data_IF_158403463915
#
_entry.id   IF_158403463915
#
_cell.length_a   1.000
_cell.length_b   1.000
_cell.length_c   1.000
_cell.angle_alpha   90.00
_cell.angle_beta   90.00
_cell.angle_gamma   90.00
#
_symmetry.space_group_name_H-M   'P 1'
#
loop_
_entity.id
_entity.type
_entity.pdbx_description
1 polymer ?
#
# COMPACT_ATOMS: atom_id res chain seq x y z
N UNK A 1 -5.09 -20.22 -18.35
CA UNK A 1 -5.84 -20.55 -17.40
C UNK A 1 -7.27 -19.77 -17.14
N UNK A 2 -7.95 -20.32 -16.28
CA UNK A 2 -9.86 -20.34 -16.20
C UNK A 2 -9.96 -19.01 -14.79
N UNK A 3 -11.13 -18.13 -15.08
CA UNK A 3 -11.63 -17.78 -14.49
C UNK A 3 -11.65 -18.45 -12.95
N UNK A 4 -12.69 -19.21 -13.09
CA UNK A 4 -12.51 -20.24 -11.90
C UNK A 4 -11.17 -20.72 -11.22
N UNK A 5 -10.04 -20.70 -11.76
CA UNK A 5 -9.15 -21.22 -11.45
C UNK A 5 -8.47 -20.21 -11.25
N UNK A 6 -8.07 -18.61 -11.53
CA UNK A 6 -7.94 -17.90 -10.86
C UNK A 6 -8.69 -16.95 -9.56
N UNK A 7 -10.03 -17.72 -9.48
CA UNK A 7 -10.93 -17.36 -8.10
C UNK A 7 -10.36 -18.24 -7.03
N UNK A 8 -10.14 -19.28 -7.89
CA UNK A 8 -9.71 -20.79 -6.64
C UNK A 8 -8.03 -20.58 -5.67
N UNK A 9 -6.96 -19.55 -6.84
CA UNK A 9 -5.83 -19.25 -6.34
C UNK A 9 -5.90 -17.71 -5.32
N UNK A 10 -7.13 -17.55 -5.45
CA UNK A 10 -7.58 -16.01 -4.81
C UNK A 10 -7.72 -15.94 -3.48
N UNK A 11 -8.94 -16.92 -3.04
CA UNK A 11 -9.06 -17.97 -1.86
C UNK A 11 -8.40 -18.54 -0.87
N UNK A 12 -7.26 -18.74 -1.72
CA UNK A 12 -5.87 -19.50 -0.69
C UNK A 12 -5.00 -17.93 -0.23
N UNK A 13 -5.10 -16.86 -0.96
CA UNK A 13 -4.07 -16.04 -0.86
C UNK A 13 -4.75 -14.93 0.10
N UNK A 14 -5.75 -14.99 0.99
CA UNK A 14 -6.78 -14.04 1.60
C UNK A 14 -6.78 -12.79 0.78
N UNK A 15 -7.64 -12.71 -0.43
CA UNK A 15 -8.11 -12.15 -1.27
C UNK A 15 -6.87 -11.05 -1.79
N UNK A 16 -5.78 -11.71 -1.81
CA UNK A 16 -4.72 -10.50 -2.72
C UNK A 16 -4.49 -10.53 -3.76
N UNK A 17 -3.96 -10.34 -4.69
CA UNK A 17 -3.91 -9.60 -6.04
C UNK A 17 -2.89 -11.63 -6.57
N UNK A 18 -3.28 -11.54 -7.86
CA UNK A 18 -2.55 -12.61 -8.79
C UNK A 18 -1.83 -11.80 -9.75
N UNK A 19 -0.58 -12.48 -9.81
CA UNK A 19 0.25 -12.15 -10.64
C UNK A 19 0.35 -12.57 -12.08
N UNK A 20 -0.21 -12.11 -13.16
CA UNK A 20 -0.27 -13.59 -14.48
C UNK A 20 2.06 -13.27 -15.05
N UNK A 21 2.19 -14.31 -15.45
CA UNK A 21 3.49 -14.21 -15.95
C UNK A 21 3.67 -15.25 -17.41
N UNK A 22 4.19 -14.42 -18.01
CA UNK A 22 4.51 -15.36 -19.07
C UNK A 22 5.00 -16.70 -18.88
N UNK A 23 5.50 -17.61 -20.48
CA UNK A 23 6.44 -18.64 -20.51
C UNK A 23 8.12 -18.52 -19.68
N UNK A 24 8.64 -17.61 -19.99
CA UNK A 24 9.88 -16.90 -19.33
C UNK A 24 9.68 -16.62 -17.86
N UNK A 25 8.49 -16.63 -17.28
CA UNK A 25 8.08 -16.07 -15.64
C UNK A 25 8.39 -14.52 -15.44
N UNK A 26 7.90 -14.50 -16.34
CA UNK A 26 8.42 -12.64 -16.57
C UNK A 26 6.47 -11.56 -16.31
N UNK A 27 6.56 -11.17 -15.51
CA UNK A 27 5.46 -10.56 -15.28
C UNK A 27 5.23 -9.96 -16.40
N UNK A 28 3.39 -9.82 -16.78
CA UNK A 28 2.60 -9.51 -17.77
C UNK A 28 1.91 -9.08 -17.39
N UNK A 29 1.30 -9.30 -16.30
CA UNK A 29 -0.30 -8.27 -15.51
C UNK A 29 -0.65 -9.17 -13.92
N UNK A 30 -1.27 -8.47 -13.43
CA UNK A 30 -2.26 -8.74 -12.59
C UNK A 30 -3.69 -8.86 -12.85
N UNK A 31 -4.08 -9.89 -11.63
CA UNK A 31 -6.13 -9.67 -11.64
C UNK A 31 -6.04 -9.97 -9.84
N UNK A 32 -7.01 -9.38 -9.57
CA UNK A 32 -7.42 -9.28 -8.08
C UNK A 32 -8.83 -10.06 -8.39
N UNK A 33 -9.10 -10.05 -7.05
CA UNK A 33 -11.15 -10.53 -7.05
C UNK A 33 -12.11 -9.60 -7.66
N UNK A 34 -11.40 -8.30 -8.06
CA UNK A 34 -12.18 -6.75 -8.01
C UNK A 34 -12.41 -6.94 -9.21
N UNK A 35 -11.28 -7.75 -10.38
CA UNK A 35 -11.20 -7.29 -11.73
C UNK A 35 -12.11 -8.87 -12.54
N UNK A 36 -12.11 -9.79 -11.67
CA UNK A 36 -12.87 -11.10 -12.04
C UNK A 36 -14.48 -10.76 -11.65
N UNK A 37 -14.83 -9.63 -10.43
CA UNK A 37 -16.09 -9.43 -10.28
C UNK A 37 -16.71 -8.85 -11.22
N UNK A 38 -16.11 -7.66 -12.17
CA UNK A 38 -16.44 -6.83 -12.71
C UNK A 38 -16.42 -8.13 -14.26
N UNK A 39 -15.38 -8.39 -14.83
CA UNK A 39 -16.17 -9.62 -15.79
C UNK A 39 -16.85 -10.25 -15.73
N UNK A 40 -17.27 -11.36 -15.04
CA UNK A 40 -18.75 -11.59 -14.56
C UNK A 40 -19.99 -10.63 -14.85
N UNK A 41 -19.70 -9.59 -14.10
CA UNK A 41 -20.91 -8.81 -14.55
C UNK A 41 -20.79 -7.55 -16.10
N UNK A 42 -20.09 -8.12 -16.69
CA UNK A 42 -19.60 -7.63 -18.14
C UNK A 42 -20.09 -9.03 -18.58
N UNK A 43 -20.82 -9.88 -18.64
CA UNK A 43 -20.95 -11.38 -19.16
C UNK A 43 -19.72 -12.86 -19.38
N UNK A 44 -18.76 -12.03 -18.62
CA UNK A 44 -17.85 -13.12 -18.43
C UNK A 44 -18.30 -14.31 -18.08
N UNK A 45 -17.91 -15.78 -18.33
CA UNK A 45 -18.24 -16.66 -17.73
C UNK A 45 -17.36 -17.29 -16.71
N UNK A 46 -17.42 -18.62 -15.45
CA UNK A 46 -16.25 -19.01 -15.18
C UNK A 46 -15.19 -19.43 -15.39
N UNK A 47 -15.40 -20.52 -16.31
CA UNK A 47 -15.12 -21.50 -17.23
C UNK A 47 -13.89 -20.39 -18.59
N UNK A 48 -14.62 -19.04 -18.96
CA UNK A 48 -13.46 -18.36 -19.90
C UNK A 48 -11.87 -17.80 -19.42
N UNK A 49 -11.21 -17.97 -20.48
CA UNK A 49 -9.45 -17.49 -20.34
C UNK A 49 -9.40 -15.66 -19.80
N UNK A 50 -8.86 -15.62 -18.78
CA UNK A 50 -8.31 -14.53 -17.88
C UNK A 50 -7.43 -13.57 -19.21
N UNK A 51 -7.19 -14.16 -20.14
CA UNK A 51 -6.78 -13.27 -21.28
C UNK A 51 -6.79 -11.97 -21.62
N UNK A 52 -8.10 -11.61 -21.82
CA UNK A 52 -8.82 -10.52 -21.48
C UNK A 52 -9.33 -9.55 -20.00
N UNK A 53 -9.41 -10.13 -19.15
CA UNK A 53 -9.55 -9.38 -17.90
C UNK A 53 -8.32 -9.02 -17.06
N UNK A 54 -7.39 -9.69 -17.58
CA UNK A 54 -6.06 -9.39 -16.16
C UNK A 54 -5.62 -7.35 -16.55
N UNK A 55 -5.84 -6.78 -15.32
CA UNK A 55 -4.56 -5.66 -15.74
C UNK A 55 -3.26 -5.85 -16.49
N UNK A 56 -3.15 -5.38 -17.45
CA UNK A 56 -1.50 -5.11 -18.08
C UNK A 56 -0.79 -3.51 -17.75
N UNK A 57 -1.96 -2.85 -16.95
CA UNK A 57 -0.60 -1.54 -16.71
C UNK A 57 -0.63 -1.93 -14.99
N UNK A 58 0.44 -2.47 -14.87
CA UNK A 58 0.85 -2.93 -13.40
C UNK A 58 1.75 -2.02 -13.03
N UNK A 59 1.66 -1.78 -11.67
CA UNK A 59 2.27 -0.53 -11.08
C UNK A 59 3.79 -1.80 -10.45
N UNK A 60 4.86 -1.64 -10.35
CA UNK A 60 5.43 -2.82 -9.51
C UNK A 60 6.87 -1.89 -9.04
N UNK A 61 8.02 -2.48 -8.02
CA UNK A 61 8.88 -1.79 -7.44
C UNK A 61 10.25 -3.29 -8.00
N UNK A 62 11.27 -2.61 -7.94
CA UNK A 62 12.64 -3.96 -7.96
C UNK A 62 13.29 -3.74 -6.35
N UNK A 63 13.68 -5.38 -6.55
CA UNK A 63 14.09 -5.99 -5.00
C UNK A 63 15.02 -5.12 -4.58
N UNK A 64 15.84 -4.44 -5.32
CA UNK A 64 16.92 -3.67 -5.41
C UNK A 64 16.54 -2.41 -5.02
N UNK A 65 15.61 -1.78 -5.62
CA UNK A 65 14.94 -0.15 -5.18
C UNK A 65 14.87 -0.12 -3.58
N UNK A 66 14.30 -1.25 -3.24
CA UNK A 66 13.52 -1.66 -2.02
C UNK A 66 14.83 -1.58 -0.96
N UNK A 67 15.89 -2.78 -0.97
CA UNK A 67 16.59 -2.33 -0.30
C UNK A 67 17.95 -1.68 -0.37
N UNK A 68 18.10 -0.57 -1.58
CA UNK A 68 18.76 0.22 -1.10
C UNK A 68 18.23 1.61 -0.89
N UNK A 69 16.87 1.58 -0.26
CA UNK A 69 16.05 2.24 0.30
C UNK A 69 16.23 3.86 -0.67
N UNK A 70 16.62 3.31 -2.38
CA UNK A 70 16.62 4.26 -3.51
C UNK A 70 15.01 4.89 -3.67
N UNK A 71 15.28 6.06 -4.64
CA UNK A 71 13.85 6.42 -4.99
C UNK A 71 13.77 5.66 -5.83
N UNK A 72 12.57 5.19 -5.52
CA UNK A 72 11.68 3.71 -6.52
C UNK A 72 11.24 4.99 -7.68
N UNK A 73 12.27 4.52 -8.92
CA UNK A 73 12.29 5.24 -10.06
C UNK A 73 11.14 4.28 -11.16
N UNK A 74 10.84 2.90 -10.44
CA UNK A 74 9.58 1.76 -11.37
C UNK A 74 8.11 2.96 -11.57
N UNK A 75 7.24 2.26 -12.13
CA UNK A 75 6.39 2.82 -13.14
C UNK A 75 5.08 2.90 -11.72
N UNK A 76 5.78 3.30 -10.34
CA UNK A 76 4.92 3.64 -9.15
C UNK A 76 4.85 5.18 -8.94
N UNK A 77 3.93 5.65 -10.03
CA UNK A 77 3.33 7.11 -10.01
C UNK A 77 2.31 7.89 -9.20
N UNK A 78 2.60 8.52 -8.52
CA UNK A 78 1.17 9.63 -7.71
C UNK A 78 -0.33 8.65 -8.02
N UNK A 79 -0.54 8.65 -9.31
CA UNK A 79 -1.96 8.09 -9.63
C UNK A 79 -1.92 6.44 -8.94
N UNK A 80 -0.65 5.72 -8.92
CA UNK A 80 -0.92 4.26 -8.19
C UNK A 80 -1.48 4.69 -6.83
N UNK A 81 -1.24 5.84 -5.83
CA UNK A 81 -1.60 5.99 -4.57
C UNK A 81 -3.14 6.66 -4.50
N UNK A 82 -3.76 7.24 -5.88
CA UNK A 82 -5.05 7.13 -5.59
C UNK A 82 -6.09 6.06 -6.11
N UNK A 83 -5.53 5.32 -6.52
CA UNK A 83 -5.99 4.05 -6.73
C UNK A 83 -5.89 2.84 -6.00
N UNK A 84 -6.44 2.35 -5.33
CA UNK A 84 -7.44 1.04 -4.34
C UNK A 84 -6.00 0.23 -4.44
N UNK A 85 -4.90 0.17 -4.60
CA UNK A 85 -3.89 -0.13 -5.08
C UNK A 85 -2.79 -0.60 -3.79
N UNK A 86 -3.86 -1.77 -3.23
CA UNK A 86 -3.45 -2.51 -1.88
C UNK A 86 -2.04 -3.43 -1.55
N UNK A 87 -1.90 -3.61 -2.95
CA UNK A 87 -0.54 -4.44 -2.99
C UNK A 87 0.45 -4.84 -4.68
N UNK A 88 1.94 -4.57 -4.36
CA UNK A 88 2.47 -4.52 -5.22
C UNK A 88 3.32 -5.95 -5.55
N UNK A 89 3.57 -6.18 -7.02
CA UNK A 89 4.75 -7.11 -7.51
C UNK A 89 6.12 -6.34 -7.39
N UNK A 90 7.26 -6.88 -6.40
CA UNK A 90 8.55 -7.02 -6.74
C UNK A 90 9.06 -7.85 -7.21
N UNK A 91 9.85 -7.36 -8.24
CA UNK A 91 10.73 -8.01 -9.38
C UNK A 91 12.39 -7.82 -9.20
N UNK A 92 12.71 -8.95 -9.71
CA UNK A 92 14.17 -9.06 -9.94
C UNK A 92 14.28 -8.12 -10.54
N UNK A 93 15.85 -7.90 -11.56
CA UNK A 93 16.50 -7.41 -12.29
C UNK A 93 15.72 -8.08 -13.91
N UNK A 94 15.59 -9.13 -13.89
CA UNK A 94 15.25 -9.98 -15.05
C UNK A 94 13.54 -9.76 -15.04
N UNK A 95 12.86 -8.37 -14.48
CA UNK A 95 11.37 -8.81 -14.41
C UNK A 95 10.54 -9.60 -14.16
N UNK A 96 11.03 -11.03 -13.10
CA UNK A 96 10.91 -12.56 -12.55
C UNK A 96 10.13 -11.39 -11.09
N UNK A 97 9.39 -12.13 -10.64
CA UNK A 97 8.21 -12.09 -9.66
C UNK A 97 9.40 -12.38 -8.36
N UNK A 98 9.66 -11.55 -7.34
CA UNK A 98 10.07 -12.33 -6.50
C UNK A 98 9.03 -12.20 -5.39
N UNK A 99 8.08 -11.43 -5.18
CA UNK A 99 7.34 -11.52 -3.86
C UNK A 99 5.78 -10.08 -4.30
N UNK A 100 4.85 -10.21 -3.48
CA UNK A 100 3.75 -9.38 -3.29
C UNK A 100 3.84 -8.68 -1.99
N UNK A 101 4.09 -7.73 -1.76
CA UNK A 101 3.94 -6.75 -0.80
C UNK A 101 2.71 -5.55 -0.84
N UNK A 102 2.20 -5.51 0.60
CA UNK A 102 1.30 -4.30 0.41
C UNK A 102 2.50 -3.09 0.37
N UNK A 103 1.37 -2.01 -0.11
CA UNK A 103 1.55 -1.13 -0.47
C UNK A 103 2.23 -0.39 0.48
N UNK A 104 1.90 -0.18 1.27
CA UNK A 104 2.39 0.72 2.70
C UNK A 104 3.97 0.60 3.07
N UNK A 105 4.29 -0.89 2.87
CA UNK A 105 5.59 -1.37 3.35
C UNK A 105 6.37 -0.46 1.81
N UNK A 106 6.13 -0.40 0.43
CA UNK A 106 6.56 1.08 -0.04
C UNK A 106 6.52 2.21 0.38
N UNK A 107 5.61 2.53 0.93
CA UNK A 107 5.27 4.31 0.99
C UNK A 107 6.51 4.47 2.00
N UNK A 108 6.40 3.66 3.28
CA UNK A 108 7.05 3.81 4.63
C UNK A 108 8.16 3.66 4.01
N UNK A 109 8.89 3.02 3.21
CA UNK A 109 10.46 2.67 2.62
C UNK A 109 10.46 4.15 2.15
N UNK A 110 9.55 4.69 1.87
CA UNK A 110 9.77 5.93 0.77
C UNK A 110 10.17 7.30 2.09
N UNK A 111 8.91 7.25 3.00
CA UNK A 111 8.95 8.41 4.26
C UNK A 111 10.19 8.38 5.23
N UNK A 112 10.39 7.51 5.17
CA UNK A 112 12.07 7.04 6.26
C UNK A 112 13.01 7.86 5.54
N UNK A 113 13.18 7.56 4.31
CA UNK A 113 14.06 8.66 3.60
C UNK A 113 14.02 10.03 3.61
N UNK A 114 12.85 10.21 3.84
CA UNK A 114 12.07 12.03 3.23
C UNK A 114 12.89 12.51 4.85
N UNK A 115 12.48 11.56 6.10
CA UNK A 115 12.77 11.91 7.41
C UNK A 115 14.57 12.08 8.08
N UNK A 116 14.96 11.41 7.12
CA UNK A 116 16.52 10.95 7.26
C UNK A 116 17.33 12.01 6.63
N UNK A 117 16.74 12.70 5.61
CA UNK A 117 17.15 13.41 4.98
C UNK A 117 16.65 15.46 5.31
N UNK A 118 15.63 15.28 6.07
CA UNK A 118 15.23 16.45 6.97
C UNK A 118 16.00 16.33 8.33
N UNK A 119 16.58 15.52 8.65
CA UNK A 119 17.00 15.25 10.13
C UNK A 119 18.25 16.15 9.95
N UNK A 120 19.15 16.18 8.56
CA UNK A 120 19.91 17.03 8.61
C UNK A 120 20.42 17.89 7.82
N UNK A 121 18.99 18.80 7.78
CA UNK A 121 18.55 20.24 7.94
C UNK A 121 17.91 20.87 8.77
N UNK A 122 18.36 21.19 9.63
CA UNK A 122 17.83 22.03 10.84
C UNK A 122 16.52 21.34 11.53
N UNK A 123 17.31 21.39 13.11
CA UNK A 123 16.77 20.94 13.98
C UNK A 123 15.23 21.24 14.74
N UNK A 124 14.26 21.28 13.41
CA UNK A 124 12.57 21.20 14.17
C UNK A 124 12.10 20.13 13.40
N UNK A 125 11.28 19.35 15.01
CA UNK A 125 10.72 18.28 14.49
C UNK A 125 9.27 19.07 13.62
N UNK A 126 8.62 18.13 12.77
CA UNK A 126 7.60 18.52 12.07
C UNK A 126 6.09 18.80 12.90
N UNK A 127 5.66 19.89 13.20
CA UNK A 127 4.42 20.62 13.93
C UNK A 127 3.37 19.94 13.59
N UNK A 128 2.20 19.26 14.03
CA UNK A 128 1.25 19.07 13.64
C UNK A 128 0.17 19.77 14.85
N UNK A 129 -0.69 20.23 13.97
CA UNK A 129 -2.10 20.28 15.64
C UNK A 129 -3.09 19.75 15.07
N UNK A 130 -3.91 19.07 15.15
CA UNK A 130 -4.67 17.98 15.52
C UNK A 130 -6.34 18.81 16.10
N UNK A 131 -6.91 19.15 15.32
CA UNK A 131 -8.60 19.67 16.37
C UNK A 131 -9.49 18.12 16.15
N UNK A 132 -9.95 17.93 17.62
CA UNK A 132 -10.16 16.68 17.86
C UNK A 132 -9.59 15.28 18.03
N UNK A 133 -8.14 15.99 18.51
CA UNK A 133 -7.50 14.50 18.87
C UNK A 133 -7.66 14.00 20.07
N UNK A 134 -8.41 14.30 20.79
CA UNK A 134 -9.02 13.63 22.01
C UNK A 134 -9.91 12.44 21.36
N UNK A 135 -10.32 12.32 20.77
CA UNK A 135 -11.81 11.93 20.42
C UNK A 135 -11.22 10.26 19.71
N UNK A 136 -11.81 9.25 19.25
CA UNK A 136 -12.17 8.02 18.56
C UNK A 136 -10.50 7.97 18.03
N UNK A 137 -11.05 8.44 16.08
CA UNK A 137 -10.19 8.89 15.49
C UNK A 137 -9.25 9.89 15.49
N UNK A 138 -8.73 10.61 16.47
CA UNK A 138 -7.56 11.41 16.79
C UNK A 138 -7.08 11.47 17.39
N UNK A 139 -7.22 10.14 18.48
CA UNK A 139 -5.93 9.21 19.48
C UNK A 139 -5.07 8.48 18.56
N UNK A 140 -5.92 7.72 17.71
CA UNK A 140 -5.62 6.55 16.90
C UNK A 140 -4.36 7.53 16.22
N UNK A 141 -4.24 8.74 15.37
CA UNK A 141 -3.88 9.51 14.66
C UNK A 141 -2.46 10.20 15.35
N UNK A 142 -2.58 10.59 16.51
CA UNK A 142 -1.56 10.90 17.63
C UNK A 142 -0.94 10.22 17.93
N UNK A 143 -1.27 9.32 17.91
CA UNK A 143 -0.25 8.39 18.26
C UNK A 143 0.86 7.60 17.27
N UNK A 144 -0.04 7.66 15.84
CA UNK A 144 0.91 6.93 15.02
C UNK A 144 1.66 8.43 14.24
N UNK A 145 1.51 9.59 14.46
CA UNK A 145 2.59 11.16 14.61
C UNK A 145 3.36 10.54 15.67
N UNK A 146 3.35 10.90 16.40
CA UNK A 146 4.42 10.63 17.78
C UNK A 146 5.31 9.58 17.51
N UNK A 147 4.94 8.40 17.15
CA UNK A 147 5.38 6.80 16.57
C UNK A 147 6.71 7.17 15.70
N UNK A 148 6.10 8.33 14.76
CA UNK A 148 6.90 9.02 13.56
C UNK A 148 7.91 10.74 13.62
N UNK A 149 8.03 10.77 15.29
CA UNK A 149 8.61 11.82 15.95
C UNK A 149 8.14 13.34 15.28
N UNK A 150 6.86 13.34 14.88
CA UNK A 150 6.18 14.77 15.14
C UNK A 150 6.08 15.32 16.48
N UNK A 151 6.01 16.92 16.27
CA UNK A 151 5.42 17.57 17.49
C UNK A 151 3.97 17.77 17.52
N UNK A 152 3.60 16.98 18.49
CA UNK A 152 1.70 17.12 18.04
C UNK A 152 1.10 18.01 18.96
N UNK A 153 0.64 18.80 18.88
CA UNK A 153 -0.59 19.97 19.67
C UNK A 153 -2.04 19.16 19.21
N UNK A 154 -2.32 18.93 20.63
CA UNK A 154 -4.00 18.48 19.99
C UNK A 154 -5.07 19.54 20.70
N UNK A 155 -6.35 19.48 19.90
CA UNK A 155 -7.07 21.20 20.20
C UNK A 155 -8.42 19.92 20.36
N UNK A 156 -8.90 20.04 21.71
CA UNK A 156 -10.33 19.03 21.96
C UNK A 156 -10.95 19.95 22.83
N UNK A 157 -12.44 19.62 22.89
CA UNK A 157 -13.18 19.99 24.06
C UNK A 157 -13.21 19.22 25.05
N UNK A 158 -12.54 17.87 25.19
CA UNK A 158 -12.65 16.89 26.10
C UNK A 158 -14.47 16.19 26.03
N UNK A 159 -15.03 16.40 25.25
CA UNK A 159 -16.55 15.98 25.54
C UNK A 159 -16.66 14.43 26.14
N UNK A 160 -15.94 13.64 25.55
CA UNK A 160 -15.95 12.23 25.55
C UNK A 160 -15.29 11.81 27.14
N UNK A 161 -13.89 11.85 27.13
CA UNK A 161 -13.17 11.67 28.59
C UNK A 161 -12.51 12.52 28.43
N UNK A 162 -11.68 13.44 29.89
CA UNK A 162 -10.99 14.18 30.03
C UNK A 162 -9.67 13.73 30.23
N UNK A 163 -9.51 12.67 30.63
CA UNK A 163 -8.66 11.78 30.82
C UNK A 163 -8.12 10.90 29.86
N UNK A 164 -8.63 10.63 29.00
CA UNK A 164 -8.48 9.95 27.20
C UNK A 164 -6.96 10.55 26.90
N UNK A 165 -6.28 11.15 27.31
CA UNK A 165 -4.96 12.12 26.37
C UNK A 165 -3.80 11.58 28.00
N UNK A 166 -3.99 11.21 28.73
CA UNK A 166 -3.50 10.88 30.30
C UNK A 166 -3.32 9.24 29.64
N UNK A 167 -4.22 9.04 29.28
CA UNK A 167 -4.22 6.78 29.06
C UNK A 167 -3.56 6.99 27.95
N UNK A 168 -3.67 7.37 26.83
CA UNK A 168 -3.44 7.06 25.48
C UNK A 168 -1.71 7.72 25.31
N UNK A 169 -1.54 8.77 25.94
CA UNK A 169 0.24 9.21 25.41
C UNK A 169 0.71 9.90 27.07
N UNK A 170 1.25 8.58 27.06
CA UNK A 170 2.16 8.42 28.36
C UNK A 170 3.78 8.10 27.77
#
# INVERSE_FOLDING_TARGET
NTIKFALTKLQGNYGKILTVINKDKSLIGIISAGDIRRAILSGYNVNDKIDRIYNKKVSYVFEDELKKKKLIKSNFGSESLNNSIFYIPVLNKDKKVKDIIPVERVIETLEKKKIEKQTNSANQLPRVLIVGGAGYIGTVLTSKLLKKNYHVTILDNLMYDKNIVKKNFK
#
